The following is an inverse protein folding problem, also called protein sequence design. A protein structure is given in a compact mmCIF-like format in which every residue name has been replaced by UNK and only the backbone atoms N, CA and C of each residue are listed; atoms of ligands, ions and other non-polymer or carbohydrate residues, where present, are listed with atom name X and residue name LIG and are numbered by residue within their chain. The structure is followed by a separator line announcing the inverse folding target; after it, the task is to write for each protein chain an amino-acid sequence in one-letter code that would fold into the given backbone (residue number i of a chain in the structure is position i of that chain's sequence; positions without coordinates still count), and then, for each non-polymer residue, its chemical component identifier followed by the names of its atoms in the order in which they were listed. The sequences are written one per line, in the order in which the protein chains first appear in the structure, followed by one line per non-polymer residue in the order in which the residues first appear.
data_IF_229650163718
#
_entry.id   IF_229650163718
#
_cell.length_a   1.000
_cell.length_b   1.000
_cell.length_c   1.000
_cell.angle_alpha   90.00
_cell.angle_beta   90.00
_cell.angle_gamma   90.00
#
_symmetry.space_group_name_H-M   'P 1'
#
loop_
_entity.id
_entity.type
_entity.pdbx_description
1 polymer ?
#
# COMPACT_ATOMS: atom_id res chain seq x y z
N UNK A 1 -6.39 12.14 14.50
CA UNK A 1 -6.80 10.51 14.11
C UNK A 1 -6.79 9.85 15.27
N UNK A 2 -7.58 8.97 15.81
CA UNK A 2 -8.09 7.97 16.96
C UNK A 2 -7.04 7.49 16.92
N UNK A 3 -7.24 6.48 17.91
CA UNK A 3 -5.88 5.36 18.40
C UNK A 3 -6.90 4.00 17.54
N UNK A 4 -8.15 4.36 17.61
CA UNK A 4 -8.69 2.78 17.25
C UNK A 4 -8.26 2.94 15.80
N UNK A 5 -8.02 4.57 14.99
CA UNK A 5 -8.32 4.09 13.48
C UNK A 5 -6.83 4.25 13.54
N UNK A 6 -5.46 4.18 13.97
CA UNK A 6 -4.34 3.78 13.59
C UNK A 6 -4.20 2.04 14.35
N UNK A 7 -4.83 1.34 15.46
CA UNK A 7 -4.86 0.17 15.38
C UNK A 7 -5.38 -0.56 14.00
N UNK A 8 -6.32 -0.01 13.37
CA UNK A 8 -7.16 -0.89 12.11
C UNK A 8 -5.69 -0.20 11.34
N UNK A 9 -5.27 0.68 10.89
CA UNK A 9 -4.58 0.33 9.99
C UNK A 9 -3.60 -0.09 10.21
N UNK A 10 -2.73 -0.43 11.16
CA UNK A 10 -1.26 -1.19 11.58
C UNK A 10 -1.80 -2.50 11.23
N UNK A 11 -3.16 -2.63 11.69
CA UNK A 11 -3.84 -4.05 11.60
C UNK A 11 -3.57 -4.44 9.97
N UNK A 12 -4.32 -3.43 9.53
CA UNK A 12 -4.19 -4.08 7.62
C UNK A 12 -3.07 -3.74 7.60
N UNK A 13 -1.84 -2.84 7.19
CA UNK A 13 -0.80 -2.90 6.56
C UNK A 13 -0.12 -4.38 7.17
N UNK A 14 0.11 -5.07 8.67
CA UNK A 14 0.56 -6.45 8.88
C UNK A 14 -0.21 -7.66 8.20
N UNK A 15 -1.37 -7.29 7.66
CA UNK A 15 -2.04 -8.60 6.88
C UNK A 15 -1.79 -8.37 5.76
N UNK A 16 -1.41 -6.89 4.70
CA UNK A 16 -0.85 -6.84 3.77
C UNK A 16 0.70 -6.83 3.49
N UNK A 17 1.48 -7.08 4.17
CA UNK A 17 2.32 -7.61 4.19
C UNK A 17 2.89 -9.38 4.30
N UNK A 18 1.69 -9.94 5.11
CA UNK A 18 1.64 -11.36 4.81
C UNK A 18 1.36 -11.93 3.45
N UNK A 19 -0.22 -11.35 3.19
CA UNK A 19 -0.33 -11.42 1.87
C UNK A 19 0.06 -11.29 0.72
N UNK A 20 1.23 -10.07 0.66
CA UNK A 20 2.41 -10.17 -0.36
C UNK A 20 3.31 -10.91 -0.25
N UNK A 21 3.48 -11.85 1.23
CA UNK A 21 4.78 -12.58 1.01
C UNK A 21 4.54 -14.00 0.88
N UNK A 22 2.87 -14.26 0.70
CA UNK A 22 2.66 -15.25 0.85
C UNK A 22 2.48 -15.72 -1.01
N UNK A 23 2.28 -14.36 -1.50
CA UNK A 23 2.50 -14.72 -3.08
C UNK A 23 4.27 -13.97 -3.52
N UNK A 24 5.11 -14.17 -2.83
CA UNK A 24 6.51 -13.95 -3.26
C UNK A 24 6.74 -12.86 -3.72
N UNK A 25 6.41 -11.98 -3.11
CA UNK A 25 6.97 -10.36 -3.17
C UNK A 25 7.70 -10.15 -1.46
N UNK A 26 8.80 -9.88 -1.98
CA UNK A 26 9.64 -9.38 -0.90
C UNK A 26 9.33 -8.22 -0.09
N UNK A 27 9.02 -7.97 0.90
CA UNK A 27 8.84 -6.82 1.62
C UNK A 27 10.28 -6.16 1.67
N UNK A 28 10.39 -4.92 0.96
CA UNK A 28 11.79 -4.14 1.48
C UNK A 28 12.02 -3.13 2.53
N UNK A 29 10.53 -2.79 2.61
CA UNK A 29 10.56 -1.54 3.52
C UNK A 29 8.86 -1.43 3.80
N UNK A 30 8.99 -0.81 5.05
CA UNK A 30 7.59 -0.93 5.67
C UNK A 30 7.52 0.55 6.12
N UNK A 31 6.32 1.65 6.11
CA UNK A 31 6.02 2.57 6.55
C UNK A 31 7.59 3.86 5.88
N UNK A 32 7.81 4.21 4.90
CA UNK A 32 8.24 4.53 4.31
C UNK A 32 8.18 6.13 4.52
N UNK A 33 8.80 6.94 5.14
CA UNK A 33 8.13 8.85 5.38
C UNK A 33 9.62 9.35 4.61
N UNK A 34 8.60 10.69 4.11
CA UNK A 34 9.53 11.91 3.91
C UNK A 34 9.37 12.87 3.83
N UNK A 35 9.62 13.90 3.17
CA UNK A 35 8.59 15.37 3.52
C UNK A 35 7.35 15.18 2.66
N UNK A 36 7.60 14.91 1.68
CA UNK A 36 6.45 15.18 1.06
C UNK A 36 4.96 13.92 0.97
N UNK A 37 5.25 12.78 1.92
CA UNK A 37 4.53 12.24 2.23
C UNK A 37 4.96 10.72 2.89
N UNK A 38 3.97 9.57 3.21
CA UNK A 38 4.36 8.29 3.30
C UNK A 38 4.39 7.19 2.50
N UNK A 39 4.66 5.87 1.79
CA UNK A 39 4.11 5.01 1.79
C UNK A 39 4.36 3.68 2.55
N UNK A 40 2.85 2.75 2.71
CA UNK A 40 2.94 1.75 3.38
C UNK A 40 4.02 0.27 3.22
N UNK A 41 3.92 0.48 1.73
CA UNK A 41 4.61 -1.10 1.95
C UNK A 41 5.81 -0.93 0.74
N UNK A 42 6.96 -1.08 0.71
CA UNK A 42 7.92 -1.10 -0.53
C UNK A 42 8.13 -2.46 -1.08
N UNK A 43 8.10 -2.91 -1.71
CA UNK A 43 8.01 -4.67 -2.08
C UNK A 43 8.82 -4.37 -3.51
N UNK A 44 9.24 -6.01 -3.56
CA UNK A 44 9.71 -6.33 -4.91
C UNK A 44 9.41 -7.34 -5.17
N UNK A 45 8.84 -7.37 -6.66
CA UNK A 45 8.52 -8.65 -7.06
C UNK A 45 9.55 -9.09 -8.25
N UNK A 46 10.11 -10.02 -8.35
CA UNK A 46 10.49 -10.14 -9.62
C UNK A 46 11.70 -9.07 -9.53
N UNK A 47 11.57 -8.24 -10.89
CA UNK A 47 12.75 -7.19 -11.02
C UNK A 47 11.56 -6.03 -10.75
N UNK A 48 10.41 -5.81 -10.69
CA UNK A 48 9.39 -4.98 -10.72
C UNK A 48 9.43 -4.45 -8.95
N UNK A 49 9.85 -2.75 -8.92
CA UNK A 49 9.60 -2.49 -7.99
C UNK A 49 8.01 -1.85 -7.34
N UNK A 50 7.51 -2.48 -6.58
CA UNK A 50 6.67 -1.88 -6.03
C UNK A 50 6.26 -1.08 -4.86
N UNK A 51 5.27 -0.27 -5.34
CA UNK A 51 4.71 0.95 -4.11
C UNK A 51 3.24 0.59 -4.06
N UNK A 52 3.19 0.31 -2.67
CA UNK A 52 1.68 -0.12 -2.22
C UNK A 52 1.27 0.50 -1.19
N UNK A 53 -0.20 0.84 -1.35
CA UNK A 53 -1.34 2.28 -0.48
C UNK A 53 -1.62 0.36 -0.35
N UNK A 54 -2.10 0.34 1.58
CA UNK A 54 -3.10 -0.22 2.10
C UNK A 54 -4.52 0.87 2.57
N UNK A 55 -4.96 0.12 1.99
CA UNK A 55 -6.79 0.52 2.04
C UNK A 55 -7.20 -0.34 3.46
N UNK A 56 -7.74 0.04 4.24
CA UNK A 56 -8.45 -1.09 5.16
C UNK A 56 -9.78 -0.66 5.67
N UNK A 57 -10.81 -1.59 5.64
CA UNK A 57 -12.31 0.02 5.94
C UNK A 57 -12.62 -1.42 7.11
N UNK A 58 -13.67 -1.29 7.60
CA UNK A 58 -14.24 -1.95 8.59
C UNK A 58 -15.74 -2.84 7.81
N UNK A 59 -15.94 -2.60 6.98
CA UNK A 59 -17.02 -3.75 6.06
C UNK A 59 -17.20 -2.96 5.16
N UNK A 60 -17.76 -3.76 4.16
CA UNK A 60 -18.11 -3.39 2.54
C UNK A 60 -19.00 -2.55 2.54
N UNK A 61 -19.44 -1.77 3.35
CA UNK A 61 -20.64 -0.75 2.61
C UNK A 61 -19.76 0.53 2.51
N UNK A 62 -18.42 0.36 2.74
CA UNK A 62 -17.61 1.61 2.51
C UNK A 62 -17.24 1.82 0.71
N UNK A 63 -16.97 3.11 0.31
CA UNK A 63 -16.56 2.88 -0.80
C UNK A 63 -15.68 1.85 -0.86
N UNK A 64 -15.80 1.59 -2.78
CA UNK A 64 -14.64 0.72 -3.19
C UNK A 64 -13.54 0.85 -2.91
N UNK A 65 -12.47 -0.21 -2.59
CA UNK A 65 -11.04 0.22 -2.31
C UNK A 65 -10.36 1.01 -3.01
N UNK A 66 -10.76 0.95 -4.81
CA UNK A 66 -9.92 1.65 -5.58
C UNK A 66 -9.82 2.72 -6.11
N UNK A 67 -10.81 2.90 -5.23
CA UNK A 67 -11.97 4.68 -5.40
C UNK A 67 -11.13 5.26 -4.48
N UNK A 68 -10.91 4.58 -3.22
CA UNK A 68 -10.32 5.51 -2.05
C UNK A 68 -8.83 6.10 -2.37
N UNK A 69 -8.44 5.81 -3.29
CA UNK A 69 -7.08 6.22 -3.67
C UNK A 69 -7.59 7.43 -4.78
N UNK A 70 -7.77 8.81 -4.65
CA UNK A 70 -8.16 9.87 -5.64
C UNK A 70 -6.94 9.98 -5.73
N UNK A 71 -7.11 11.08 -7.37
CA UNK A 71 -5.87 11.17 -7.98
C UNK A 71 -4.63 12.27 -7.33
N UNK A 72 -5.24 13.17 -6.25
CA UNK A 72 -4.46 13.94 -5.34
C UNK A 72 -3.69 12.93 -4.65
N UNK A 73 -3.97 12.15 -3.77
CA UNK A 73 -3.42 11.04 -3.23
C UNK A 73 -2.45 10.22 -4.21
N UNK A 74 -2.95 9.76 -5.19
CA UNK A 74 -1.78 9.17 -6.17
C UNK A 74 -0.47 10.01 -6.67
N UNK A 75 -0.91 11.20 -6.59
CA UNK A 75 0.66 11.88 -6.89
C UNK A 75 1.38 12.25 -5.79
N UNK A 76 0.48 12.32 -4.65
CA UNK A 76 1.56 12.41 -3.48
C UNK A 76 2.23 11.18 -3.18
N UNK A 77 1.55 10.04 -3.55
CA UNK A 77 2.24 8.54 -3.44
C UNK A 77 3.69 8.88 -4.52
N UNK A 78 3.36 8.97 -5.77
CA UNK A 78 4.17 9.50 -6.42
C UNK A 78 5.23 9.80 -6.48
N UNK A 79 4.76 11.77 -5.93
CA UNK A 79 6.17 12.20 -5.49
C UNK A 79 7.20 11.54 -4.33
N UNK A 80 7.28 10.46 -3.62
CA UNK A 80 7.15 10.03 -2.18
C UNK A 80 8.36 8.78 -3.25
N UNK A 81 7.96 8.44 -3.87
CA UNK A 81 8.53 7.11 -4.73
C UNK A 81 9.46 7.81 -5.36
N UNK A 82 9.22 8.71 -5.47
CA UNK A 82 10.69 9.26 -6.63
C UNK A 82 11.64 10.05 -5.78
N UNK A 83 11.29 10.29 -4.79
CA UNK A 83 12.58 10.62 -3.47
C UNK A 83 13.07 9.03 -2.69
N UNK A 84 12.37 8.16 -2.83
CA UNK A 84 12.63 6.89 -2.32
C UNK A 84 13.63 6.39 -3.39
N UNK A 85 13.48 6.18 -4.63
CA UNK A 85 14.06 6.07 -5.77
C UNK A 85 15.58 6.88 -5.74
N UNK A 86 15.32 7.66 -5.37
CA UNK A 86 17.03 8.51 -5.82
C UNK A 86 17.66 8.41 -4.61
N UNK A 87 17.36 8.40 -3.70
CA UNK A 87 17.70 7.78 -2.35
C UNK A 87 18.65 6.52 -2.55
N UNK A 88 18.12 5.77 -2.98
CA UNK A 88 18.28 4.30 -3.12
C UNK A 88 19.01 4.01 -4.54
N UNK A 89 19.47 5.15 -5.11
CA UNK A 89 20.21 4.89 -6.37
C UNK A 89 19.57 4.18 -7.24
N UNK A 90 17.98 4.13 -7.47
CA UNK A 90 17.43 3.34 -8.46
C UNK A 90 16.66 3.76 -9.93
N UNK A 91 16.24 3.36 -10.43
CA UNK A 91 15.74 3.63 -11.64
C UNK A 91 14.25 3.34 -11.55
N UNK A 92 13.35 4.67 -12.01
CA UNK A 92 11.98 4.43 -12.10
C UNK A 92 11.22 3.45 -13.22
N UNK A 93 12.37 3.07 -14.48
CA UNK A 93 11.85 2.22 -15.22
C UNK A 93 10.87 0.83 -14.95
N UNK A 94 11.20 0.48 -13.92
CA UNK A 94 10.57 -1.41 -13.20
C UNK A 94 10.16 -1.06 -11.97
N UNK A 95 9.10 0.14 -12.12
CA UNK A 95 8.36 0.57 -10.84
C UNK A 95 6.73 0.06 -11.24
N UNK A 96 5.86 -0.23 -10.24
CA UNK A 96 4.72 -0.06 -10.21
C UNK A 96 3.69 0.47 -8.79
N UNK A 97 2.10 0.97 -8.71
CA UNK A 97 2.13 1.40 -7.79
C UNK A 97 1.14 0.49 -7.47
N UNK A 98 1.05 -0.22 -6.52
CA UNK A 98 -0.42 -0.65 -6.40
C UNK A 98 -1.10 -0.63 -5.02
N UNK A 99 -2.58 -1.31 -4.89
CA UNK A 99 -3.23 -0.77 -4.18
C UNK A 99 -4.09 -2.11 -3.61
N UNK A 100 -3.79 -2.32 -1.93
CA UNK A 100 -4.28 -3.36 -1.01
C UNK A 100 -5.40 -3.27 -0.52
N UNK A 101 -6.74 -3.83 -0.58
CA UNK A 101 -7.85 -3.06 0.17
C UNK A 101 -7.87 -4.37 0.99
N UNK A 102 -7.96 -4.13 1.91
CA UNK A 102 -8.58 -4.69 3.27
C UNK A 102 -9.69 -4.29 4.06
N UNK A 103 -11.13 -5.44 4.04
CA UNK A 103 -12.02 -5.34 4.82
C UNK A 103 -12.06 -6.34 6.58
N UNK A 104 -12.52 -5.47 7.41
CA UNK A 104 -11.55 -6.38 8.51
C UNK A 104 -12.59 -7.09 8.83
N UNK A 105 -14.23 -6.71 8.97
CA UNK A 105 -14.67 -8.18 9.20
C UNK A 105 -14.76 -8.30 10.52
N UNK A 106 -15.39 -9.02 11.76
CA UNK A 106 -15.67 -8.90 13.22
C UNK A 106 -14.54 -10.08 14.18
N UNK A 107 -13.80 -11.01 13.16
CA UNK A 107 -12.45 -12.00 13.49
C UNK A 107 -11.54 -11.22 13.30
N UNK A 108 -10.28 -11.75 14.00
CA UNK A 108 -8.74 -11.74 13.80
C UNK A 108 -8.71 -12.29 12.80
N UNK A 109 -9.41 -12.23 11.41
CA UNK A 109 -8.67 -12.62 9.94
C UNK A 109 -9.79 -11.70 9.16
N UNK A 110 -9.20 -11.48 8.28
CA UNK A 110 -9.48 -10.62 7.53
C UNK A 110 -10.86 -11.06 6.41
N UNK A 111 -11.93 -10.03 6.26
CA UNK A 111 -13.01 -11.00 5.70
C UNK A 111 -12.65 -10.62 4.38
N UNK A 112 -11.71 -9.80 3.79
CA UNK A 112 -11.78 -9.94 2.16
C UNK A 112 -10.51 -9.32 2.47
N UNK A 113 -9.35 -9.40 1.15
CA UNK A 113 -7.96 -8.82 0.97
C UNK A 113 -8.53 -8.97 -0.70
N UNK A 114 -8.45 -7.74 -1.32
CA UNK A 114 -8.27 -7.34 -2.70
C UNK A 114 -6.72 -7.09 -3.09
N UNK A 115 -6.52 -6.60 -4.18
CA UNK A 115 -5.37 -6.45 -4.42
C UNK A 115 -5.42 -6.28 -6.01
N UNK A 116 -5.00 -4.86 -6.22
CA UNK A 116 -5.31 -4.27 -7.15
C UNK A 116 -3.74 -4.09 -8.15
N UNK A 117 -2.82 -4.65 -8.60
CA UNK A 117 -1.49 -4.30 -9.08
C UNK A 117 -1.81 -3.24 -10.25
N UNK A 118 -0.89 -2.44 -10.40
CA UNK A 118 -0.75 -1.44 -11.31
C UNK A 118 -1.94 -0.23 -11.51
N UNK A 119 -2.68 0.03 -10.34
CA UNK A 119 -3.89 0.58 -9.79
C UNK A 119 -3.82 1.48 -10.04
N UNK A 120 -2.32 2.75 -10.45
CA UNK A 120 -2.30 4.17 -11.51
C UNK A 120 -0.71 4.27 -11.31
N UNK A 121 -0.69 5.31 -12.16
CA UNK A 121 0.46 5.28 -13.19
C UNK A 121 0.84 6.69 -13.04
N UNK A 122 1.95 7.10 -13.04
CA UNK A 122 2.67 8.28 -13.28
C UNK A 122 1.97 9.48 -14.06
#
# INVERSE_FOLDING_TARGET
MTYATNQLGRWGEERAARFLKKRRYKIVERNYRCRLGEIDIVARWRETLVFVEVKTRRDEEDIPPQYSVNRRKQLQIIRTARVYLKEHYLSAEKCRFDVIAIVAGAGKKPQEIRHFPGAFRV
#
